data_IF_924558650369
#
_entry.id   IF_924558650369
#
_cell.length_a   1.000
_cell.length_b   1.000
_cell.length_c   1.000
_cell.angle_alpha   90.00
_cell.angle_beta   90.00
_cell.angle_gamma   90.00
#
_symmetry.space_group_name_H-M   'P 1'
#
loop_
_entity.id
_entity.type
_entity.pdbx_description
1 polymer ?
#
# COMPACT_ATOMS: atom_id res chain seq x y z
N UNK A 1 11.56 15.94 -4.10
CA UNK A 1 11.72 14.90 -3.31
C UNK A 1 10.17 15.01 -2.80
N UNK A 2 9.57 15.83 -2.12
CA UNK A 2 8.19 15.85 -1.52
C UNK A 2 7.27 15.28 -2.53
N UNK A 3 7.26 15.55 -4.07
CA UNK A 3 6.55 15.16 -5.05
C UNK A 3 6.38 13.73 -5.43
N UNK A 4 7.62 13.09 -5.04
CA UNK A 4 7.95 12.10 -5.23
C UNK A 4 7.57 10.74 -4.29
N UNK A 5 7.70 10.74 -3.14
CA UNK A 5 6.99 10.37 -2.16
C UNK A 5 5.46 10.41 -2.14
N UNK A 6 4.91 11.62 -2.54
CA UNK A 6 3.06 11.93 -2.60
C UNK A 6 2.95 10.95 -3.99
N UNK A 7 3.54 10.74 -5.14
CA UNK A 7 3.48 9.72 -6.32
C UNK A 7 3.80 8.41 -5.78
N UNK A 8 4.59 8.11 -5.02
CA UNK A 8 4.96 6.77 -4.58
C UNK A 8 4.14 6.13 -3.65
N UNK A 9 3.88 6.97 -2.39
CA UNK A 9 2.42 7.03 -1.61
C UNK A 9 1.30 6.49 -2.61
N UNK A 10 1.00 7.40 -3.45
CA UNK A 10 -0.30 7.08 -4.14
C UNK A 10 -0.23 5.75 -5.05
N UNK A 11 0.86 4.82 -5.80
CA UNK A 11 1.04 3.85 -6.06
C UNK A 11 0.72 2.53 -5.06
N UNK A 12 0.60 2.32 -3.28
CA UNK A 12 1.26 2.01 -2.65
C UNK A 12 -0.44 1.95 -2.18
N UNK A 13 -1.31 2.76 -2.08
CA UNK A 13 -2.56 3.09 -1.69
C UNK A 13 -3.21 2.22 -2.81
N UNK A 14 -3.25 2.18 -4.12
CA UNK A 14 -3.54 2.24 -5.07
C UNK A 14 -4.03 0.20 -5.21
N UNK A 15 -2.33 0.04 -4.47
CA UNK A 15 -1.82 -1.24 -4.72
C UNK A 15 -2.59 -2.34 -4.07
N UNK A 16 -2.81 -1.54 -2.33
CA UNK A 16 -3.72 -1.88 -1.44
C UNK A 16 -5.26 -2.06 -2.04
N UNK A 17 -5.57 -0.84 -2.46
CA UNK A 17 -7.24 -1.28 -3.37
C UNK A 17 -7.52 -2.27 -4.20
N UNK A 18 -5.96 -2.19 -4.86
CA UNK A 18 -6.09 -3.81 -5.67
C UNK A 18 -6.31 -4.65 -5.35
N UNK A 19 -5.59 -4.97 -4.01
CA UNK A 19 -5.99 -6.01 -2.86
C UNK A 19 -7.33 -6.19 -2.61
N UNK A 20 -7.72 -5.17 -2.13
CA UNK A 20 -9.10 -5.25 -1.46
C UNK A 20 -9.81 -5.83 -2.29
N UNK A 21 -10.20 -5.09 -4.03
CA UNK A 21 -10.68 -5.47 -4.88
C UNK A 21 -10.48 -6.89 -5.78
N UNK A 22 -9.65 -7.40 -5.51
CA UNK A 22 -9.51 -8.58 -5.72
C UNK A 22 -9.73 -9.87 -4.54
N UNK A 23 -9.82 -9.67 -3.65
CA UNK A 23 -10.69 -10.17 -2.32
C UNK A 23 -12.28 -10.42 -2.65
N UNK A 24 -12.81 -8.72 -3.07
CA UNK A 24 -13.93 -8.87 -3.41
C UNK A 24 -14.46 -9.38 -4.85
N UNK A 25 -13.91 -9.81 -5.39
CA UNK A 25 -14.11 -10.32 -6.69
C UNK A 25 -13.36 -11.72 -6.55
N UNK A 26 -12.47 -12.02 -6.63
CA UNK A 26 -12.28 -13.30 -6.32
C UNK A 26 -12.70 -14.51 -5.05
N UNK A 27 -12.99 -13.63 -4.23
CA UNK A 27 -13.67 -14.01 -2.55
C UNK A 27 -12.50 -14.11 -1.44
N UNK A 28 -12.22 -14.91 -0.24
CA UNK A 28 -11.94 -14.82 1.01
C UNK A 28 -10.52 -15.91 0.78
N UNK A 29 -10.88 -16.48 0.00
CA UNK A 29 -9.82 -17.75 -0.57
C UNK A 29 -8.74 -17.45 -0.93
N UNK A 30 -8.48 -16.00 -1.64
CA UNK A 30 -7.01 -15.05 -2.13
C UNK A 30 -6.48 -15.01 -0.66
N UNK A 31 -6.85 -15.19 0.64
CA UNK A 31 -6.14 -14.43 1.99
C UNK A 31 -5.24 -16.16 2.09
N UNK A 32 -5.43 -17.47 1.42
CA UNK A 32 -4.69 -18.38 1.52
C UNK A 32 -3.52 -18.66 1.02
N UNK A 33 -3.26 -17.58 0.17
CA UNK A 33 -2.30 -17.69 -0.61
C UNK A 33 -1.14 -16.65 -0.33
N UNK A 34 0.16 -17.37 0.57
CA UNK A 34 1.34 -16.61 1.02
C UNK A 34 1.98 -15.16 0.70
N UNK A 35 1.76 -15.31 -0.60
CA UNK A 35 2.16 -14.48 -1.65
C UNK A 35 1.37 -13.18 -1.37
N UNK A 36 0.16 -13.35 -1.81
CA UNK A 36 -0.96 -12.34 -1.72
C UNK A 36 -0.70 -11.72 -0.47
N UNK A 37 -0.77 -12.42 0.89
CA UNK A 37 -0.71 -12.23 2.00
C UNK A 37 0.30 -10.83 2.17
N UNK A 38 1.63 -11.67 1.71
CA UNK A 38 3.35 -10.72 1.73
C UNK A 38 2.98 -9.52 1.15
N UNK A 39 2.45 -9.38 -0.37
CA UNK A 39 2.00 -8.50 -1.10
C UNK A 39 1.29 -7.21 -0.30
N UNK A 40 0.26 -7.87 0.32
CA UNK A 40 -0.78 -6.82 1.04
C UNK A 40 -0.09 -5.98 2.10
N UNK A 41 0.71 -7.12 3.00
CA UNK A 41 1.18 -6.29 4.52
C UNK A 41 2.24 -5.37 4.25
N UNK A 42 3.29 -5.91 3.12
CA UNK A 42 4.18 -4.97 1.82
C UNK A 42 3.31 -3.65 1.88
N UNK A 43 2.69 -3.52 1.28
CA UNK A 43 2.14 -2.39 0.49
C UNK A 43 1.16 -1.81 1.87
N UNK A 44 0.93 -2.03 2.62
CA UNK A 44 0.16 -1.81 3.88
C UNK A 44 1.22 -1.07 4.98
N UNK A 45 2.43 -1.74 5.07
CA UNK A 45 4.05 -0.91 5.80
C UNK A 45 4.31 -0.11 5.08
N UNK A 46 4.59 -0.02 3.12
CA UNK A 46 4.65 0.84 2.79
C UNK A 46 4.00 2.33 2.58
N UNK A 47 2.94 2.26 2.50
CA UNK A 47 1.80 3.34 2.96
C UNK A 47 1.83 3.70 3.67
N UNK A 48 2.08 3.29 5.20
CA UNK A 48 2.76 3.66 6.58
C UNK A 48 3.93 4.77 6.72
N UNK A 49 5.09 4.24 6.01
CA UNK A 49 6.21 4.56 5.59
C UNK A 49 6.07 6.16 4.96
N UNK A 50 5.33 5.77 3.76
CA UNK A 50 4.97 7.11 2.69
C UNK A 50 4.38 7.98 3.64
N UNK A 51 3.34 8.05 4.95
CA UNK A 51 2.64 8.81 5.44
C UNK A 51 3.64 9.73 6.16
N UNK A 52 4.53 8.70 6.83
CA UNK A 52 5.78 9.01 8.01
C UNK A 52 6.56 9.92 6.66
N UNK A 53 7.20 9.32 6.16
CA UNK A 53 7.79 10.07 5.28
C UNK A 53 7.52 11.55 4.58
N UNK A 54 6.11 11.76 4.41
CA UNK A 54 5.28 13.14 3.81
C UNK A 54 5.36 14.06 5.18
N UNK A 55 5.23 13.69 6.51
CA UNK A 55 4.67 14.14 7.35
C UNK A 55 6.43 14.98 7.81
N UNK A 56 7.48 14.09 8.15
CA UNK A 56 8.75 14.50 7.91
C UNK A 56 9.48 15.82 7.03
N UNK A 57 9.13 15.59 5.37
CA UNK A 57 9.26 16.24 4.65
C UNK A 57 8.36 17.68 4.14
N UNK A 58 7.53 17.50 5.75
CA UNK A 58 6.53 18.57 5.47
C UNK A 58 6.89 19.50 6.80
N UNK A 59 7.46 19.10 7.84
CA UNK A 59 7.76 19.93 8.83
C UNK A 59 9.11 20.19 8.85
N UNK A 60 9.55 20.02 8.07
CA UNK A 60 11.40 20.96 7.25
C UNK A 60 10.76 22.17 6.18
#
# INVERSE_FOLDING_TARGET
MKTYVAVTGLLFVLLVVAHVLRIFSEGIHVAGNPWFLFTTVLSVGLCGWSWRMWRQLSRK
#
